data_IF_929653759617
#
_entry.id   IF_929653759617
#
_cell.length_a   1.000
_cell.length_b   1.000
_cell.length_c   1.000
_cell.angle_alpha   90.00
_cell.angle_beta   90.00
_cell.angle_gamma   90.00
#
_symmetry.space_group_name_H-M   'P 1'
#
loop_
_entity.id
_entity.type
_entity.pdbx_description
1 polymer ?
#
# COMPACT_ATOMS: atom_id res chain seq x y z
N UNK A 1 -12.59 2.09 1.13
CA UNK A 1 -13.73 1.19 0.60
C UNK A 1 -13.20 -0.27 0.24
N UNK A 2 -12.64 -0.11 -0.76
CA UNK A 2 -11.94 -1.69 -0.86
C UNK A 2 -12.11 -3.08 -0.07
N UNK A 3 -11.03 -2.75 1.22
CA UNK A 3 -11.30 -3.65 1.91
C UNK A 3 -12.87 -4.01 2.71
N UNK A 4 -13.49 -2.71 2.98
CA UNK A 4 -14.86 -2.95 3.55
C UNK A 4 -15.67 -4.11 2.80
N UNK A 5 -15.60 -4.09 1.12
CA UNK A 5 -16.51 -4.50 0.42
C UNK A 5 -16.03 -5.81 -0.05
N UNK A 6 -14.63 -5.88 0.36
CA UNK A 6 -14.11 -7.54 0.52
C UNK A 6 -14.42 -8.35 1.23
N UNK A 7 -14.30 -7.15 2.56
CA UNK A 7 -14.52 -8.25 4.16
C UNK A 7 -16.44 -8.68 3.87
N UNK A 8 -17.70 -7.81 3.39
CA UNK A 8 -18.95 -8.15 2.89
C UNK A 8 -19.09 -9.38 1.96
N UNK A 9 -18.02 -9.22 0.96
CA UNK A 9 -18.01 -10.12 0.12
C UNK A 9 -17.67 -11.74 0.66
N UNK A 10 -16.69 -11.82 1.40
CA UNK A 10 -15.89 -12.78 2.26
C UNK A 10 -17.18 -13.62 3.28
N UNK A 11 -17.78 -12.24 4.11
CA UNK A 11 -18.70 -12.99 5.29
C UNK A 11 -20.01 -13.33 4.53
N UNK A 12 -20.54 -12.49 3.74
CA UNK A 12 -21.56 -13.16 3.22
C UNK A 12 -21.34 -14.25 2.07
N UNK A 13 -20.73 -14.90 1.79
CA UNK A 13 -20.27 -15.90 0.91
C UNK A 13 -20.54 -17.32 2.74
N UNK A 14 -19.68 -16.95 3.69
CA UNK A 14 -19.66 -17.48 4.60
C UNK A 14 -20.81 -18.21 5.55
N UNK A 15 -21.84 -16.86 5.58
CA UNK A 15 -23.33 -16.90 5.70
C UNK A 15 -24.46 -17.16 4.64
N UNK A 16 -23.50 -17.39 3.51
CA UNK A 16 -24.61 -18.51 2.55
C UNK A 16 -24.68 -19.96 2.65
N UNK A 17 -23.11 -20.62 3.02
CA UNK A 17 -23.26 -21.47 3.03
C UNK A 17 -23.86 -22.48 4.34
N UNK A 18 -23.80 -21.34 5.31
CA UNK A 18 -24.37 -21.59 6.69
C UNK A 18 -26.42 -21.76 6.71
N UNK A 19 -26.48 -20.53 5.25
CA UNK A 19 -27.95 -20.28 5.58
C UNK A 19 -28.32 -19.68 4.34
N UNK A 20 -28.71 -20.95 3.66
CA UNK A 20 -29.22 -20.12 2.04
C UNK A 20 -29.99 -19.13 2.01
N UNK A 21 -29.62 -18.37 1.34
CA UNK A 21 -30.62 -16.50 1.02
C UNK A 21 -30.04 -15.89 1.76
N UNK A 22 -28.95 -16.11 2.98
CA UNK A 22 -28.16 -14.48 3.23
C UNK A 22 -27.80 -13.61 2.06
N UNK A 23 -29.08 -12.35 1.96
CA UNK A 23 -28.39 -11.14 1.43
C UNK A 23 -27.24 -10.14 1.66
N UNK A 24 -27.00 -10.40 2.47
CA UNK A 24 -26.10 -9.63 3.35
C UNK A 24 -24.82 -9.86 4.12
N UNK A 25 -23.85 -9.76 4.07
CA UNK A 25 -22.62 -10.34 5.18
C UNK A 25 -22.70 -9.56 6.35
N UNK A 26 -21.68 -9.12 7.11
CA UNK A 26 -21.57 -8.96 8.25
C UNK A 26 -21.86 -6.98 8.18
N UNK A 27 -21.17 -6.19 7.59
CA UNK A 27 -21.76 -4.85 7.23
C UNK A 27 -22.87 -4.27 6.12
N UNK A 28 -23.59 -5.22 5.86
CA UNK A 28 -24.69 -5.04 4.53
C UNK A 28 -24.50 -3.85 3.85
N UNK A 29 -24.97 -3.53 2.78
CA UNK A 29 -25.47 -2.71 1.51
C UNK A 29 -25.63 -1.15 2.68
N UNK A 30 -26.03 -0.46 3.42
CA UNK A 30 -26.56 0.10 3.60
C UNK A 30 -25.07 0.71 4.56
N UNK A 31 -24.42 -0.19 5.36
CA UNK A 31 -23.05 0.06 5.89
C UNK A 31 -22.04 0.57 4.88
N UNK A 32 -22.16 -0.10 3.36
CA UNK A 32 -20.96 0.34 2.61
C UNK A 32 -21.24 1.81 2.08
N UNK A 33 -22.90 2.07 1.96
CA UNK A 33 -22.95 3.18 1.25
C UNK A 33 -22.69 4.49 2.37
N UNK A 34 -23.34 3.84 3.82
CA UNK A 34 -22.89 5.34 4.90
C UNK A 34 -21.23 5.20 4.72
N UNK A 35 -20.29 3.88 4.91
CA UNK A 35 -18.92 4.46 4.59
C UNK A 35 -18.72 5.08 3.54
N UNK A 36 -19.01 4.93 2.39
CA UNK A 36 -19.28 6.06 1.18
C UNK A 36 -19.44 7.36 1.21
N UNK A 37 -20.39 7.75 1.83
CA UNK A 37 -20.41 8.66 2.07
C UNK A 37 -19.58 9.85 3.12
N UNK A 38 -19.30 9.20 4.33
CA UNK A 38 -18.46 9.26 5.11
C UNK A 38 -16.98 9.75 4.23
N UNK A 39 -16.68 9.31 3.53
CA UNK A 39 -15.36 9.36 3.32
C UNK A 39 -15.50 10.11 1.46
N UNK A 40 -16.32 10.04 1.07
CA UNK A 40 -16.26 11.07 -0.07
C UNK A 40 -17.31 12.36 -0.01
N UNK A 41 -18.05 12.32 0.71
CA UNK A 41 -18.67 13.67 0.15
C UNK A 41 -18.52 14.76 1.79
N UNK A 42 -18.16 13.60 3.46
CA UNK A 42 -18.05 15.04 4.87
C UNK A 42 -16.89 15.02 5.04
N UNK A 43 -15.95 14.02 4.69
CA UNK A 43 -14.19 14.07 5.75
C UNK A 43 -13.85 15.16 4.65
N UNK A 44 -13.63 16.61 5.38
CA UNK A 44 -12.68 17.82 5.21
C UNK A 44 -11.29 16.93 4.77
N UNK A 45 -10.81 16.46 3.69
CA UNK A 45 -8.98 16.29 3.64
C UNK A 45 -8.61 17.13 3.90
N UNK A 46 -8.73 18.40 4.37
CA UNK A 46 -7.79 19.23 4.97
C UNK A 46 -7.34 19.45 6.02
N UNK A 47 -8.50 19.18 6.89
CA UNK A 47 -8.56 19.48 8.44
C UNK A 47 -8.98 17.98 9.14
N UNK A 48 -9.20 16.77 8.28
CA UNK A 48 -9.11 15.62 8.69
C UNK A 48 -11.09 15.73 9.40
N UNK A 49 -11.52 16.97 9.39
CA UNK A 49 -12.57 17.23 10.25
C UNK A 49 -13.68 15.92 9.48
N UNK A 50 -14.67 15.45 10.13
CA UNK A 50 -15.78 14.60 9.87
C UNK A 50 -16.61 14.63 11.19
N UNK A 51 -17.46 15.60 11.23
CA UNK A 51 -18.94 15.99 12.15
C UNK A 51 -20.24 15.89 11.50
N UNK A 52 -20.23 15.14 10.76
CA UNK A 52 -22.08 14.98 10.02
C UNK A 52 -23.15 14.36 11.08
N UNK A 53 -24.50 14.95 11.20
CA UNK A 53 -25.04 14.90 12.03
C UNK A 53 -25.81 13.55 10.81
N UNK A 54 -26.09 12.21 12.44
CA UNK A 54 -26.55 11.37 11.63
C UNK A 54 -28.34 11.43 10.85
N UNK A 55 -28.83 12.74 11.02
CA UNK A 55 -30.07 13.10 9.77
C UNK A 55 -29.40 13.36 8.89
N UNK A 56 -27.93 14.04 8.83
CA UNK A 56 -27.55 14.47 7.33
C UNK A 56 -26.80 13.09 6.54
N UNK A 57 -26.00 12.42 7.58
CA UNK A 57 -25.58 10.80 6.59
C UNK A 57 -27.13 10.65 6.23
N UNK A 58 -28.24 10.44 6.69
CA UNK A 58 -29.60 9.17 6.19
C UNK A 58 -29.72 9.89 4.95
N UNK A 59 -29.96 11.47 5.07
CA UNK A 59 -30.48 11.91 3.50
C UNK A 59 -29.85 11.91 2.58
N UNK A 60 -28.26 12.17 2.78
CA UNK A 60 -27.18 12.12 1.74
C UNK A 60 -27.05 10.36 1.07
N UNK A 61 -27.46 9.54 2.07
CA UNK A 61 -27.73 7.93 1.30
C UNK A 61 -29.16 7.74 1.25
N UNK A 62 -30.06 8.18 1.42
CA UNK A 62 -31.48 7.80 1.06
C UNK A 62 -31.54 7.10 2.12
N UNK A 63 -31.59 6.39 3.40
CA UNK A 63 -31.79 6.02 4.58
C UNK A 63 -32.78 6.37 5.18
N UNK A 64 -33.30 5.08 6.37
CA UNK A 64 -34.04 6.07 7.36
C UNK A 64 -32.87 6.27 8.37
N UNK A 65 -33.09 7.26 9.40
CA UNK A 65 -32.33 7.12 10.57
C UNK A 65 -31.76 6.36 11.56
N UNK A 66 -32.36 5.12 11.57
CA UNK A 66 -32.66 4.01 12.27
C UNK A 66 -31.93 2.96 11.77
N UNK A 67 -31.96 2.60 10.22
CA UNK A 67 -31.01 2.01 9.07
C UNK A 67 -29.72 2.72 9.11
N UNK A 68 -29.14 3.85 9.23
CA UNK A 68 -28.02 4.66 8.95
C UNK A 68 -27.22 4.41 10.99
N UNK A 69 -27.98 4.57 11.86
CA UNK A 69 -27.86 4.53 13.01
C UNK A 69 -27.20 3.01 13.22
N UNK A 70 -28.09 1.99 12.50
CA UNK A 70 -27.54 0.25 13.20
C UNK A 70 -26.34 -0.22 12.12
N UNK A 71 -26.29 0.82 10.77
CA UNK A 71 -24.77 0.29 10.09
C UNK A 71 -23.81 1.27 10.79
N UNK A 72 -23.75 2.56 11.16
CA UNK A 72 -22.94 2.83 11.87
C UNK A 72 -22.58 2.13 13.01
N UNK A 73 -23.26 1.73 14.19
CA UNK A 73 -22.73 0.51 15.11
C UNK A 73 -22.25 -0.76 14.14
N UNK A 74 -22.52 -1.27 12.85
CA UNK A 74 -22.33 -2.58 12.70
C UNK A 74 -20.42 -1.88 12.16
N UNK A 75 -20.34 -1.04 11.00
CA UNK A 75 -19.34 -0.16 11.34
C UNK A 75 -18.16 -0.18 12.62
N UNK A 76 -18.48 0.22 13.50
CA UNK A 76 -17.58 0.44 14.78
C UNK A 76 -17.42 -0.96 15.19
N UNK A 77 -18.44 -1.64 15.29
CA UNK A 77 -17.86 -3.21 15.60
C UNK A 77 -17.13 -4.08 14.72
N UNK A 78 -17.21 -4.00 13.43
CA UNK A 78 -16.24 -4.16 12.75
C UNK A 78 -14.52 -3.29 12.29
N UNK A 79 -14.86 -2.72 13.19
CA UNK A 79 -13.63 -1.74 13.20
C UNK A 79 -12.89 -0.53 12.28
N UNK A 80 -13.97 -0.40 11.37
CA UNK A 80 -13.81 0.80 10.02
C UNK A 80 -13.91 1.95 10.69
N UNK A 81 -14.94 2.40 11.89
CA UNK A 81 -14.99 3.53 12.28
C UNK A 81 -14.89 3.91 13.92
N UNK A 82 -14.86 4.66 14.10
CA UNK A 82 -14.77 5.07 15.98
C UNK A 82 -15.72 6.31 15.80
N UNK A 83 -16.71 6.79 16.91
CA UNK A 83 -17.19 7.70 16.80
C UNK A 83 -16.93 8.36 18.63
N UNK A 84 -16.93 9.82 19.03
CA UNK A 84 -16.50 10.75 19.91
C UNK A 84 -17.98 11.10 19.90
N UNK A 85 -18.70 11.31 21.41
CA UNK A 85 -19.66 12.18 21.77
C UNK A 85 -18.95 13.31 21.50
N UNK A 86 -19.76 14.59 21.48
CA UNK A 86 -19.29 15.92 21.89
C UNK A 86 -20.46 16.40 22.60
N UNK A 87 -19.99 17.80 23.11
CA UNK A 87 -20.59 18.73 23.41
C UNK A 87 -20.25 20.04 23.86
N UNK A 88 -21.16 21.30 23.50
CA UNK A 88 -21.31 22.27 23.73
C UNK A 88 -21.51 22.85 25.37
N UNK A 89 -20.59 24.24 25.88
CA UNK A 89 -21.26 25.16 26.95
C UNK A 89 -22.97 25.29 25.60
N UNK A 90 -24.24 25.45 26.89
CA UNK A 90 -25.27 25.94 26.17
C UNK A 90 -25.37 27.72 26.40
N UNK A 91 -26.03 28.04 25.86
CA UNK A 91 -26.49 29.46 26.02
C UNK A 91 -26.86 29.90 27.36
N UNK A 92 -27.02 29.25 28.06
CA UNK A 92 -27.93 29.22 29.82
C UNK A 92 -26.54 29.44 30.56
N UNK A 93 -25.20 29.65 30.46
CA UNK A 93 -24.48 29.49 30.86
C UNK A 93 -24.08 30.31 32.35
N UNK A 94 -24.39 29.38 33.47
CA UNK A 94 -24.34 30.44 34.56
C UNK A 94 -25.89 30.89 35.26
N UNK A 95 -27.12 30.40 34.11
CA UNK A 95 -29.00 30.25 34.26
C UNK A 95 -29.02 29.23 34.99
N UNK A 96 -30.08 28.98 35.40
CA UNK A 96 -31.12 27.84 35.87
C UNK A 96 -31.50 27.19 34.73
N UNK A 97 -30.51 25.80 34.19
CA UNK A 97 -30.89 25.02 32.67
C UNK A 97 -29.79 24.01 32.86
N UNK A 98 -29.90 23.37 32.02
CA UNK A 98 -28.90 22.43 31.28
C UNK A 98 -28.08 23.31 30.85
N UNK A 99 -26.39 22.58 31.80
CA UNK A 99 -25.11 23.93 31.06
C UNK A 99 -24.39 23.65 29.86
N UNK A 100 -25.09 22.42 29.13
CA UNK A 100 -24.38 21.87 28.45
C UNK A 100 -25.51 21.12 27.48
N UNK A 101 -24.88 21.39 26.07
CA UNK A 101 -25.76 21.08 25.05
C UNK A 101 -25.31 19.83 24.12
N UNK A 102 -25.83 18.90 23.82
CA UNK A 102 -25.25 17.86 23.13
C UNK A 102 -25.37 18.05 21.13
N UNK A 103 -23.81 18.03 20.40
CA UNK A 103 -24.28 18.34 19.36
C UNK A 103 -23.43 17.23 18.29
N UNK A 104 -23.33 17.29 17.23
CA UNK A 104 -22.98 16.07 15.93
C UNK A 104 -21.80 15.87 16.85
N UNK A 105 -21.74 13.97 16.81
CA UNK A 105 -20.75 13.53 16.56
C UNK A 105 -20.04 14.01 15.76
N UNK A 106 -18.07 13.50 16.61
CA UNK A 106 -17.04 13.58 15.21
C UNK A 106 -17.16 11.74 15.02
N UNK A 107 -16.66 11.74 13.77
CA UNK A 107 -15.98 10.14 13.16
C UNK A 107 -15.06 10.21 13.17
N UNK A 108 -13.98 9.16 13.35
CA UNK A 108 -12.86 8.87 13.08
C UNK A 108 -12.76 7.43 12.02
N UNK A 109 -12.92 7.59 10.84
CA UNK A 109 -12.38 6.27 10.09
C UNK A 109 -11.11 5.43 10.17
N UNK A 110 -11.19 4.10 10.38
CA UNK A 110 -10.14 3.19 10.89
C UNK A 110 -10.09 1.89 9.86
N UNK A 111 -9.35 1.36 10.36
CA UNK A 111 -8.82 0.72 9.27
C UNK A 111 -8.39 -0.91 10.35
N UNK A 112 -9.46 -2.09 10.27
CA UNK A 112 -9.20 -3.00 11.08
C UNK A 112 -8.02 -3.88 11.20
N UNK A 113 -7.49 -4.12 12.64
CA UNK A 113 -6.90 -4.76 12.61
C UNK A 113 -6.66 -6.23 12.11
N UNK A 114 -7.92 -6.71 12.04
CA UNK A 114 -8.38 -8.49 11.64
C UNK A 114 -8.03 -8.00 10.24
N UNK A 115 -8.33 -7.46 9.56
CA UNK A 115 -8.17 -6.95 8.28
C UNK A 115 -6.67 -6.35 7.31
N UNK A 116 -5.71 -6.50 7.88
CA UNK A 116 -4.62 -5.72 7.96
C UNK A 116 -3.65 -6.30 6.90
N UNK A 117 -3.39 -7.73 6.67
CA UNK A 117 -2.95 -8.56 5.86
C UNK A 117 -3.87 -8.30 4.65
N UNK A 118 -5.04 -8.39 4.24
CA UNK A 118 -5.76 -8.33 3.35
C UNK A 118 -5.19 -7.09 2.77
N UNK A 119 -5.58 -6.01 3.23
CA UNK A 119 -4.94 -4.24 3.16
C UNK A 119 -3.97 -4.20 2.39
N UNK A 120 -2.85 -5.26 2.97
CA UNK A 120 -1.48 -5.63 2.48
C UNK A 120 -1.53 -6.11 1.32
N UNK A 121 -2.22 -6.82 0.84
CA UNK A 121 -2.61 -7.94 -0.39
C UNK A 121 -3.32 -6.99 -1.41
N UNK A 122 -4.52 -5.97 -0.94
CA UNK A 122 -5.32 -5.21 -1.77
C UNK A 122 -4.05 -3.87 -2.15
N UNK A 123 -3.78 -2.99 -1.05
CA UNK A 123 -3.17 -2.07 -1.19
C UNK A 123 -1.43 -2.28 -2.17
N UNK A 124 -1.23 -3.35 -2.08
CA UNK A 124 0.34 -3.93 -2.79
C UNK A 124 1.30 -3.67 -1.64
N UNK A 125 2.37 -3.83 -1.81
CA UNK A 125 3.48 -3.39 -0.90
C UNK A 125 4.21 -1.76 -1.44
N UNK A 126 4.29 -1.53 -0.32
CA UNK A 126 4.62 0.49 -0.66
C UNK A 126 5.45 0.30 -1.45
N UNK A 127 5.34 1.69 -2.65
CA UNK A 127 6.67 2.02 -2.86
C UNK A 127 7.87 1.66 -2.23
N UNK A 128 9.19 1.36 -3.16
CA UNK A 128 10.20 1.34 -2.58
C UNK A 128 10.98 2.95 -1.97
N UNK A 129 10.99 3.26 -0.82
CA UNK A 129 11.26 4.57 -0.83
C UNK A 129 12.74 5.16 -2.10
N UNK A 130 12.68 6.23 -2.95
CA UNK A 130 13.25 6.87 -3.77
C UNK A 130 14.46 6.79 -3.19
N UNK A 131 15.40 7.14 -1.96
CA UNK A 131 16.87 7.22 -1.94
C UNK A 131 17.41 5.62 -1.85
N UNK A 132 16.73 4.45 -1.74
CA UNK A 132 17.05 3.12 -1.28
C UNK A 132 16.70 2.55 -3.02
N UNK A 133 15.57 2.97 -3.78
CA UNK A 133 15.69 2.80 -5.04
C UNK A 133 17.11 3.63 -6.25
N UNK A 134 17.61 4.62 -5.54
CA UNK A 134 18.93 5.29 -6.23
C UNK A 134 19.62 5.02 -5.58
N UNK A 135 19.58 4.31 -4.17
CA UNK A 135 21.24 3.52 -4.04
C UNK A 135 21.29 2.03 -4.70
N UNK A 136 20.24 1.03 -4.95
CA UNK A 136 20.55 0.13 -5.60
C UNK A 136 20.57 0.17 -7.47
N UNK A 137 20.11 1.37 -7.95
CA UNK A 137 20.60 1.59 -8.76
C UNK A 137 22.18 2.33 -9.36
N UNK A 138 22.58 2.78 -8.00
CA UNK A 138 24.06 3.57 -8.17
C UNK A 138 24.73 1.87 -7.82
N UNK A 139 24.82 1.22 -6.71
CA UNK A 139 25.10 -0.28 -6.54
C UNK A 139 25.14 -1.01 -7.78
N UNK A 140 23.79 -1.00 -8.24
CA UNK A 140 23.77 -1.94 -9.85
C UNK A 140 25.38 -1.23 -10.78
N UNK A 141 25.41 0.08 -10.67
CA UNK A 141 26.08 0.77 -11.54
C UNK A 141 27.56 0.52 -11.27
N UNK A 142 28.15 0.72 -10.44
CA UNK A 142 29.40 0.37 -9.67
C UNK A 142 30.23 -0.94 -9.83
N UNK A 143 28.58 -1.91 -9.36
CA UNK A 143 29.33 -3.10 -9.84
C UNK A 143 29.42 -3.72 -10.95
N UNK A 144 28.29 -3.34 -11.94
CA UNK A 144 28.67 -3.35 -13.68
C UNK A 144 30.01 -3.34 -14.01
N UNK A 145 30.37 -1.85 -13.12
CA UNK A 145 31.65 -0.93 -13.77
C UNK A 145 32.95 -1.84 -12.95
N UNK A 146 33.00 -2.18 -11.67
CA UNK A 146 33.94 -3.32 -11.04
C UNK A 146 33.55 -4.13 -12.21
N UNK A 147 32.90 -4.83 -12.79
CA UNK A 147 32.60 -6.74 -13.05
C UNK A 147 33.46 -5.97 -14.71
N UNK A 148 33.33 -4.73 -15.45
CA UNK A 148 33.53 -4.91 -16.79
C UNK A 148 35.02 -4.14 -16.68
N UNK A 149 35.95 -3.57 -15.10
CA UNK A 149 36.99 -3.64 -14.61
C UNK A 149 37.82 -5.01 -15.33
N UNK A 150 37.40 -6.53 -14.77
CA UNK A 150 37.80 -7.26 -14.37
C UNK A 150 38.66 -8.20 -15.82
N UNK A 151 39.25 -8.59 -15.59
CA UNK A 151 39.90 -9.17 -17.07
C UNK A 151 39.10 -10.93 -16.82
N UNK A 152 38.60 -11.56 -17.99
CA UNK A 152 38.29 -12.77 -17.85
C UNK A 152 38.59 -13.93 -17.15
N UNK A 153 39.44 -13.89 -16.86
CA UNK A 153 40.40 -14.60 -16.15
C UNK A 153 40.09 -14.40 -14.63
N UNK A 154 40.22 -13.59 -13.83
CA UNK A 154 39.90 -12.79 -13.14
C UNK A 154 38.06 -13.07 -12.40
N UNK A 155 37.86 -12.58 -13.68
CA UNK A 155 36.27 -13.13 -13.03
C UNK A 155 36.14 -14.36 -12.71
N UNK A 156 36.91 -15.62 -13.72
CA UNK A 156 36.43 -16.87 -13.44
C UNK A 156 37.23 -17.06 -12.36
N UNK A 157 37.92 -16.99 -11.87
CA UNK A 157 38.66 -17.26 -10.61
C UNK A 157 37.74 -16.97 -9.41
N UNK A 158 36.90 -15.49 -9.37
CA UNK A 158 36.16 -15.36 -8.09
C UNK A 158 34.92 -15.96 -8.41
N UNK A 159 34.75 -15.96 -9.52
CA UNK A 159 32.88 -16.27 -9.45
C UNK A 159 32.56 -17.99 -10.13
N UNK A 160 33.69 -18.80 -10.38
CA UNK A 160 33.23 -19.89 -10.58
C UNK A 160 33.49 -21.03 -9.11
N UNK A 161 32.51 -21.81 -9.16
CA UNK A 161 32.20 -22.88 -7.60
C UNK A 161 31.68 -23.92 -8.58
N UNK A 162 31.92 -24.08 -9.92
CA UNK A 162 31.60 -25.71 -10.50
C UNK A 162 33.08 -26.70 -10.35
N UNK A 163 32.81 -27.66 -11.32
CA UNK A 163 33.70 -28.98 -11.48
C UNK A 163 34.79 -28.29 -12.18
N UNK A 164 35.85 -29.12 -11.54
CA UNK A 164 37.43 -28.70 -11.43
C UNK A 164 37.62 -29.04 -13.35
N UNK A 165 36.93 -30.13 -14.41
CA UNK A 165 37.18 -30.15 -15.41
C UNK A 165 36.87 -28.91 -16.50
N UNK A 166 35.53 -28.36 -16.13
CA UNK A 166 34.95 -27.74 -16.76
C UNK A 166 35.67 -26.15 -16.13
N UNK A 167 36.20 -26.25 -15.06
CA UNK A 167 36.88 -24.90 -14.92
C UNK A 167 37.94 -24.78 -15.46
N UNK A 168 38.89 -25.63 -16.16
CA UNK A 168 39.96 -25.75 -16.50
C UNK A 168 39.66 -25.31 -18.18
N UNK A 169 38.93 -26.07 -18.89
CA UNK A 169 38.40 -25.21 -19.90
C UNK A 169 37.83 -23.80 -19.87
N UNK A 170 37.19 -23.32 -19.42
CA UNK A 170 36.51 -22.06 -19.38
C UNK A 170 38.11 -21.41 -18.54
N UNK A 171 39.35 -21.76 -17.82
CA UNK A 171 39.98 -20.89 -17.98
C UNK A 171 40.97 -20.66 -19.14
N UNK A 172 41.20 -21.44 -19.72
CA UNK A 172 41.52 -21.43 -21.15
C UNK A 172 40.81 -20.90 -22.32
N UNK A 173 39.83 -20.36 -22.34
CA UNK A 173 38.63 -19.66 -22.83
C UNK A 173 38.99 -18.53 -22.45
N UNK A 174 38.88 -17.90 -21.04
CA UNK A 174 39.02 -16.64 -20.58
C UNK A 174 40.40 -16.28 -20.47
N UNK A 175 41.26 -17.25 -21.06
CA UNK A 175 42.99 -16.63 -20.83
C UNK A 175 42.90 -16.35 -22.44
N UNK A 176 42.25 -17.00 -23.47
CA UNK A 176 41.94 -16.17 -24.95
C UNK A 176 41.30 -15.56 -25.21
N UNK A 177 40.67 -14.57 -24.26
CA UNK A 177 39.46 -14.02 -24.50
C UNK A 177 40.16 -12.94 -23.97
N UNK A 178 41.18 -12.81 -23.07
CA UNK A 178 42.15 -11.33 -22.65
C UNK A 178 43.18 -11.00 -23.60
N UNK A 179 43.95 -12.53 -24.01
CA UNK A 179 44.88 -12.07 -25.49
C UNK A 179 43.82 -11.03 -26.65
N UNK A 180 42.82 -12.04 -26.80
CA UNK A 180 42.51 -11.58 -27.61
C UNK A 180 42.39 -9.67 -27.59
N UNK A 181 41.37 -9.41 -26.42
CA UNK A 181 40.96 -8.18 -26.38
C UNK A 181 42.16 -6.99 -26.08
N UNK A 182 43.20 -7.45 -25.41
CA UNK A 182 44.88 -6.77 -25.50
C UNK A 182 45.54 -6.24 -27.34
N UNK A 183 45.02 -7.64 -28.00
CA UNK A 183 45.07 -7.40 -29.34
C UNK A 183 44.51 -6.19 -29.96
N UNK A 184 43.07 -6.42 -29.51
CA UNK A 184 42.42 -5.62 -30.61
C UNK A 184 41.83 -3.64 -29.70
N UNK A 185 42.89 -3.60 -28.70
CA UNK A 185 42.91 -2.68 -28.36
C UNK A 185 44.33 -1.72 -28.70
N UNK A 186 45.59 -2.94 -28.92
CA UNK A 186 46.79 -2.15 -29.57
C UNK A 186 46.49 -2.59 -30.98
N UNK A 187 45.74 -2.65 -32.11
CA UNK A 187 45.88 -2.46 -33.40
C UNK A 187 44.66 -1.01 -33.54
N UNK A 188 44.24 -0.84 -33.00
CA UNK A 188 43.50 -0.02 -32.62
C UNK A 188 44.00 1.79 -32.11
N UNK A 189 44.68 1.72 -31.94
CA UNK A 189 46.22 2.86 -31.18
C UNK A 189 46.60 2.91 -32.49
N UNK A 190 47.02 2.36 -33.29
CA UNK A 190 48.04 1.98 -33.95
C UNK A 190 47.32 2.82 -35.48
N UNK A 191 45.84 2.93 -35.28
CA UNK A 191 45.10 3.40 -37.22
C UNK A 191 44.93 4.88 -37.03
N UNK A 192 45.23 5.54 -35.93
CA UNK A 192 44.68 6.98 -35.28
C UNK A 192 46.04 7.72 -35.49
N UNK A 193 47.41 7.23 -35.93
CA UNK A 193 48.00 8.43 -36.40
C UNK A 193 48.65 8.55 -37.69
N UNK A 194 47.65 8.11 -38.31
CA UNK A 194 47.35 7.95 -40.21
C UNK A 194 46.40 9.29 -40.63
N UNK A 195 46.34 10.25 -40.49
CA UNK A 195 45.68 11.52 -41.14
C UNK A 195 46.30 12.88 -40.77
N UNK A 196 47.00 13.01 -42.03
CA UNK A 196 47.46 14.72 -42.03
C UNK A 196 47.41 14.57 -43.46
#
# INVERSE_FOLDING_TARGET
MKCARELERKTRRERQQTTPGAKNGILGQVALDVLDALYNRFLDYKTGALEPAIMTIAEAVGHSYSAVHRALKRLREAGFLHWVRRTRPSETEGEAGPQVEQISNAYALLVPDKIEALVRHLIGKAPVPSDVSWDRSQRRAEFKDMLASLSAKDFLADFWRGDSLAGETLAKIAAAIDRHEVQSRESSKGGVTGGV
#
